data_IF_216159335442
#
_entry.id   IF_216159335442
#
_cell.length_a   1.000
_cell.length_b   1.000
_cell.length_c   1.000
_cell.angle_alpha   90.00
_cell.angle_beta   90.00
_cell.angle_gamma   90.00
#
_symmetry.space_group_name_H-M   'P 1'
#
loop_
_entity.id
_entity.type
_entity.pdbx_description
1 polymer ?
#
# COMPACT_ATOMS: atom_id res chain seq x y z
N UNK A 1 -19.49 4.20 16.22
CA UNK A 1 -19.93 2.88 15.88
C UNK A 1 -19.05 1.78 16.24
N UNK A 2 -19.93 0.58 17.12
CA UNK A 2 -18.62 -0.21 17.64
C UNK A 2 -18.96 -1.62 17.25
N UNK A 3 -18.50 -2.44 16.30
CA UNK A 3 -18.16 -3.20 15.59
C UNK A 3 -18.17 -4.84 17.15
N UNK A 4 -18.91 -5.66 17.34
CA UNK A 4 -19.19 -6.60 18.17
C UNK A 4 -19.25 -7.77 17.51
N UNK A 5 -18.05 -9.04 17.57
CA UNK A 5 -19.08 -10.60 17.10
C UNK A 5 -19.47 -11.08 17.68
N UNK A 6 -20.15 -11.07 16.29
CA UNK A 6 -21.66 -12.39 16.57
C UNK A 6 -21.50 -13.87 16.86
N UNK A 7 -21.94 -13.75 18.40
CA UNK A 7 -21.57 -15.43 19.24
C UNK A 7 -22.90 -16.03 19.46
N UNK A 8 -23.71 -15.97 18.41
CA UNK A 8 -25.36 -16.40 18.77
C UNK A 8 -26.10 -15.74 19.46
N UNK A 9 -26.82 -15.88 19.79
CA UNK A 9 -28.06 -15.90 21.33
C UNK A 9 -27.33 -14.87 22.11
N UNK A 10 -26.25 -15.45 22.63
CA UNK A 10 -25.81 -14.60 23.95
C UNK A 10 -25.32 -12.90 23.56
N UNK A 11 -24.62 -12.72 22.19
CA UNK A 11 -24.55 -11.27 21.63
C UNK A 11 -26.09 -10.35 21.87
N UNK A 12 -26.63 -11.17 21.65
CA UNK A 12 -27.87 -9.96 22.50
C UNK A 12 -28.47 -9.23 23.58
N UNK A 13 -28.00 -10.02 24.57
CA UNK A 13 -27.75 -9.12 25.88
C UNK A 13 -26.88 -8.71 26.14
N UNK A 14 -25.45 -9.02 25.54
CA UNK A 14 -24.14 -8.79 25.32
C UNK A 14 -24.55 -6.37 24.99
N UNK A 15 -25.50 -6.81 23.70
CA UNK A 15 -25.20 -5.26 23.26
C UNK A 15 -26.15 -4.50 24.01
N UNK A 16 -27.60 -4.82 24.29
CA UNK A 16 -28.18 -4.52 25.48
C UNK A 16 -27.56 -3.66 26.99
N UNK A 17 -26.69 -4.46 27.25
CA UNK A 17 -25.82 -4.26 28.71
C UNK A 17 -24.88 -3.04 28.19
N UNK A 18 -24.12 -3.14 26.76
CA UNK A 18 -23.33 -2.25 26.13
C UNK A 18 -23.99 -1.13 25.73
N UNK A 19 -25.07 -0.92 25.10
CA UNK A 19 -26.00 0.21 25.12
C UNK A 19 -26.43 1.06 26.62
N UNK A 20 -26.64 0.29 27.66
CA UNK A 20 -27.05 0.79 28.87
C UNK A 20 -25.84 1.25 29.92
N UNK A 21 -24.61 0.93 29.39
CA UNK A 21 -23.32 1.65 29.98
C UNK A 21 -23.31 2.32 29.38
N UNK A 22 -23.20 2.65 28.13
CA UNK A 22 -23.10 3.86 27.41
C UNK A 22 -24.03 5.28 27.72
N UNK A 23 -25.51 4.68 27.47
CA UNK A 23 -26.58 5.28 28.06
C UNK A 23 -25.70 6.15 29.74
N UNK A 24 -25.65 5.35 30.40
CA UNK A 24 -25.36 6.07 31.80
C UNK A 24 -23.89 6.69 31.84
N UNK A 25 -22.95 6.20 31.24
CA UNK A 25 -21.85 7.21 31.57
C UNK A 25 -22.13 8.27 31.19
N UNK A 26 -22.77 8.69 29.37
CA UNK A 26 -22.74 9.80 28.76
C UNK A 26 -24.14 9.41 27.95
N UNK A 27 -25.05 10.40 28.34
CA UNK A 27 -26.39 10.47 27.74
C UNK A 27 -26.19 11.12 26.15
N UNK A 28 -25.17 12.16 25.91
CA UNK A 28 -25.75 12.97 24.40
C UNK A 28 -24.96 11.58 23.73
N UNK A 29 -24.12 10.79 23.98
CA UNK A 29 -23.74 9.88 22.68
C UNK A 29 -25.21 8.77 22.55
N UNK A 30 -25.29 8.51 21.08
CA UNK A 30 -26.15 7.37 20.48
C UNK A 30 -25.11 6.39 20.00
N UNK A 31 -24.96 5.52 21.06
CA UNK A 31 -23.78 4.17 20.64
C UNK A 31 -24.64 3.17 19.57
N UNK A 32 -24.35 2.78 18.32
CA UNK A 32 -24.62 2.23 17.26
C UNK A 32 -24.08 0.76 17.58
N UNK A 33 -24.60 -0.23 18.06
CA UNK A 33 -23.61 -1.32 17.96
C UNK A 33 -24.24 -2.16 16.30
N UNK A 34 -22.71 -2.87 15.86
CA UNK A 34 -22.92 -3.65 14.40
C UNK A 34 -22.38 -4.65 15.28
N UNK A 35 -23.24 -6.25 15.16
CA UNK A 35 -22.96 -7.40 14.78
C UNK A 35 -22.56 -7.67 13.84
N UNK A 36 -21.34 -8.58 13.67
CA UNK A 36 -20.31 -8.61 12.48
C UNK A 36 -20.19 -10.05 12.78
N UNK A 37 -19.70 -10.86 12.26
CA UNK A 37 -19.06 -12.84 12.07
C UNK A 37 -17.66 -12.60 13.07
N UNK A 38 -17.94 -13.44 13.44
CA UNK A 38 -16.54 -13.39 14.59
C UNK A 38 -14.99 -13.63 13.42
N UNK A 39 -13.92 -12.82 13.41
CA UNK A 39 -13.10 -13.04 12.94
C UNK A 39 -12.63 -14.35 12.37
N UNK A 40 -12.31 -14.69 11.29
CA UNK A 40 -11.46 -15.88 11.17
C UNK A 40 -9.82 -16.05 11.62
N UNK A 41 -9.66 -16.96 11.77
CA UNK A 41 -8.49 -17.04 12.42
C UNK A 41 -7.19 -16.04 11.12
N UNK A 42 -7.29 -16.75 9.76
CA UNK A 42 -6.64 -15.94 8.87
C UNK A 42 -6.78 -14.28 8.34
N UNK A 43 -8.06 -13.69 9.49
CA UNK A 43 -8.03 -12.72 9.20
C UNK A 43 -6.72 -11.56 10.71
N UNK A 44 -6.25 -12.90 11.63
CA UNK A 44 -5.53 -12.10 12.49
C UNK A 44 -4.28 -12.27 12.10
N UNK A 45 -3.95 -13.44 10.77
CA UNK A 45 -2.47 -13.64 10.34
C UNK A 45 -2.43 -12.98 8.77
N UNK A 46 -1.53 -12.52 8.47
CA UNK A 46 -0.98 -12.33 7.13
C UNK A 46 -0.70 -13.28 6.66
N UNK A 47 -1.92 -13.96 5.63
CA UNK A 47 -1.25 -15.27 5.63
C UNK A 47 -0.21 -15.41 4.04
N UNK A 48 0.37 -14.47 3.86
CA UNK A 48 1.47 -14.22 2.98
C UNK A 48 2.81 -13.37 3.45
N UNK A 49 3.95 -14.20 2.73
CA UNK A 49 4.98 -13.64 3.86
C UNK A 49 4.98 -12.30 2.79
N UNK A 50 5.60 -11.71 3.83
CA UNK A 50 6.25 -10.18 3.49
C UNK A 50 7.39 -10.12 2.21
N UNK A 51 6.89 -9.32 1.03
CA UNK A 51 8.34 -9.57 0.04
C UNK A 51 8.85 -8.30 0.56
N UNK A 52 10.29 -8.87 0.40
CA UNK A 52 10.99 -7.58 0.67
C UNK A 52 10.79 -6.79 -0.72
N UNK A 53 11.32 -5.16 -0.56
CA UNK A 53 11.28 -4.80 -2.07
C UNK A 53 12.31 -4.69 -2.90
N UNK A 54 13.23 -5.73 -2.84
CA UNK A 54 14.40 -5.98 -4.03
C UNK A 54 13.48 -7.27 -4.71
N UNK A 55 12.46 -8.21 -3.88
CA UNK A 55 11.68 -9.37 -4.76
C UNK A 55 10.27 -8.95 -5.16
N UNK A 56 9.92 -7.81 -5.26
CA UNK A 56 8.39 -7.31 -5.70
C UNK A 56 8.96 -7.53 -7.56
N UNK A 57 7.53 -7.65 -7.92
CA UNK A 57 7.71 -7.48 -9.17
C UNK A 57 6.39 -6.72 -9.85
N UNK A 58 6.12 -6.39 -10.79
CA UNK A 58 5.72 -4.96 -11.68
C UNK A 58 5.17 -3.57 -10.95
N UNK A 59 6.64 -3.37 -10.06
CA UNK A 59 6.95 -2.12 -9.19
C UNK A 59 7.31 -1.68 -10.59
N UNK A 60 7.28 0.20 -10.02
CA UNK A 60 8.20 1.10 -10.52
C UNK A 60 8.52 1.94 -9.72
N UNK A 61 9.96 2.08 -9.62
CA UNK A 61 10.94 2.52 -9.15
C UNK A 61 11.53 4.01 -9.36
N UNK A 62 12.16 4.69 -8.28
CA UNK A 62 13.23 5.88 -8.37
C UNK A 62 14.67 5.65 -8.27
N UNK A 63 15.23 5.88 -8.97
CA UNK A 63 16.95 6.09 -8.99
C UNK A 63 17.52 7.70 -9.21
N UNK A 64 18.26 7.73 -7.91
CA UNK A 64 18.80 8.75 -7.33
C UNK A 64 20.24 8.82 -7.60
N UNK A 65 21.20 9.66 -8.56
CA UNK A 65 22.55 9.97 -8.42
C UNK A 65 22.83 10.42 -6.64
N UNK A 66 23.80 9.84 -6.53
CA UNK A 66 24.31 10.66 -5.38
C UNK A 66 25.32 11.91 -5.42
N UNK A 67 26.25 11.41 -6.81
CA UNK A 67 26.82 12.62 -7.65
C UNK A 67 26.41 13.70 -8.41
N UNK A 68 24.88 14.03 -8.80
CA UNK A 68 24.15 15.03 -9.86
C UNK A 68 22.73 14.84 -9.32
N UNK A 69 22.50 15.99 -9.58
CA UNK A 69 21.08 16.00 -9.63
C UNK A 69 20.01 15.26 -10.58
N UNK A 70 20.60 14.38 -11.21
CA UNK A 70 20.09 13.43 -12.23
C UNK A 70 19.14 12.24 -11.44
N UNK A 71 18.18 12.23 -11.69
CA UNK A 71 17.05 11.09 -11.62
C UNK A 71 16.35 10.25 -12.56
N UNK A 72 16.29 9.42 -12.37
CA UNK A 72 15.73 7.97 -13.39
C UNK A 72 14.38 7.49 -12.69
N UNK A 73 13.16 7.29 -13.57
CA UNK A 73 12.13 6.81 -12.97
C UNK A 73 11.94 6.07 -13.78
N UNK A 74 11.66 4.50 -13.74
CA UNK A 74 11.33 3.25 -14.78
C UNK A 74 10.50 2.28 -14.16
N UNK A 75 9.91 1.80 -14.74
CA UNK A 75 8.87 0.44 -14.78
C UNK A 75 9.33 -0.85 -14.90
N UNK A 76 8.92 -2.21 -14.08
CA UNK A 76 9.78 -3.22 -14.16
C UNK A 76 8.60 -4.14 -14.14
N UNK A 77 8.06 -5.20 -14.98
CA UNK A 77 7.56 -6.42 -14.39
C UNK A 77 8.38 -7.65 -14.13
N UNK A 78 9.81 -7.14 -14.20
CA UNK A 78 10.68 -8.27 -13.77
C UNK A 78 10.99 -7.52 -11.89
N UNK A 79 11.06 -8.84 -11.10
CA UNK A 79 11.66 -8.56 -9.87
C UNK A 79 13.05 -7.12 -9.95
N UNK A 80 12.78 -6.48 -8.53
CA UNK A 80 13.11 -4.88 -8.64
C UNK A 80 14.72 -5.34 -8.83
N UNK A 81 15.52 -6.30 -7.45
CA UNK A 81 16.79 -6.90 -7.92
C UNK A 81 17.58 -6.96 -9.07
N UNK A 82 16.70 -7.33 -9.83
CA UNK A 82 17.02 -7.91 -11.33
C UNK A 82 17.60 -6.81 -12.12
N UNK A 83 16.53 -5.76 -12.52
CA UNK A 83 16.10 -4.47 -12.95
C UNK A 83 17.42 -3.69 -12.09
N UNK A 84 18.00 -3.33 -10.84
CA UNK A 84 18.64 -2.98 -10.84
C UNK A 84 19.90 -2.79 -11.31
N UNK A 85 19.97 -5.05 -10.89
CA UNK A 85 21.61 -5.56 -11.51
C UNK A 85 21.81 -4.89 -13.15
N UNK A 86 20.88 -4.92 -13.77
CA UNK A 86 20.75 -4.29 -14.93
C UNK A 86 20.87 -3.04 -15.63
N UNK A 87 21.03 -1.81 -14.42
CA UNK A 87 21.59 -0.87 -14.17
C UNK A 87 22.48 -0.35 -13.27
N UNK A 88 23.42 -2.22 -13.34
CA UNK A 88 24.75 -1.79 -12.86
C UNK A 88 25.00 -1.50 -11.13
N UNK A 89 23.51 -2.09 -10.55
CA UNK A 89 23.70 -2.14 -9.34
C UNK A 89 24.47 -3.55 -8.98
N UNK A 90 25.23 -3.65 -7.43
CA UNK A 90 26.42 -4.89 -7.41
C UNK A 90 26.19 -4.91 -5.90
N UNK A 91 25.25 -6.38 -5.95
CA UNK A 91 25.75 -6.25 -4.23
C UNK A 91 26.47 -7.04 -3.59
N UNK A 92 27.86 -6.78 -3.82
CA UNK A 92 29.42 -6.66 -3.41
C UNK A 92 29.93 -5.73 -2.85
N UNK A 93 29.40 -4.13 -2.11
CA UNK A 93 29.82 -3.16 -1.70
C UNK A 93 29.10 -2.99 -0.64
N UNK A 94 29.67 -3.97 0.88
CA UNK A 94 29.28 -3.48 2.05
C UNK A 94 29.21 -1.64 2.49
N UNK A 95 28.51 -0.96 3.52
CA UNK A 95 28.29 0.05 3.72
C UNK A 95 28.02 1.23 2.74
N UNK A 96 26.89 1.38 2.36
CA UNK A 96 26.17 2.79 1.59
C UNK A 96 24.58 2.53 2.00
N UNK A 97 24.13 3.94 2.61
CA UNK A 97 22.78 3.59 2.99
C UNK A 97 21.67 4.39 1.84
N UNK A 98 21.03 3.14 1.89
CA UNK A 98 19.62 3.28 1.05
C UNK A 98 19.05 4.15 -0.01
N UNK A 99 19.11 3.36 -0.85
CA UNK A 99 18.66 3.17 -2.09
C UNK A 99 16.97 2.96 -1.80
N UNK A 100 16.13 4.26 -1.24
CA UNK A 100 15.07 4.42 -1.21
C UNK A 100 14.59 3.55 -2.57
N UNK A 101 13.88 2.40 -2.38
CA UNK A 101 12.57 2.10 -2.79
C UNK A 101 11.64 2.59 -2.78
N UNK A 102 11.41 3.80 -2.84
CA UNK A 102 9.67 4.41 -2.67
C UNK A 102 9.12 3.83 -4.31
N UNK A 103 7.92 2.82 -3.69
CA UNK A 103 7.41 2.43 -4.55
C UNK A 103 5.62 3.33 -4.51
N UNK A 104 5.83 3.75 -5.58
CA UNK A 104 4.67 4.57 -5.44
C UNK A 104 3.33 3.87 -5.61
N UNK A 105 2.49 3.20 -4.62
CA UNK A 105 1.07 2.81 -4.92
C UNK A 105 -0.01 3.93 -5.11
N UNK A 106 0.14 3.71 -6.45
CA UNK A 106 -0.85 4.65 -7.69
C UNK A 106 -2.24 4.80 -6.50
N UNK A 107 -2.54 5.16 -5.47
CA UNK A 107 -4.16 6.22 -5.82
C UNK A 107 -3.74 7.81 -5.30
N UNK A 108 -3.91 8.22 -6.50
CA UNK A 108 -4.36 9.75 -6.75
C UNK A 108 -3.24 10.10 -8.25
N UNK A 109 -4.28 10.82 -8.77
CA UNK A 109 -4.29 11.89 -10.22
C UNK A 109 -2.82 12.90 -9.95
N UNK A 110 -2.25 12.98 -10.64
CA UNK A 110 -1.16 13.93 -11.63
C UNK A 110 -0.08 13.33 -12.60
N UNK A 111 -0.48 12.87 -13.15
CA UNK A 111 1.13 12.38 -13.87
C UNK A 111 1.37 13.85 -14.53
N UNK A 112 2.62 14.26 -14.51
CA UNK A 112 3.12 15.39 -15.43
C UNK A 112 3.24 14.47 -16.32
N UNK A 113 3.03 15.38 -17.48
CA UNK A 113 3.67 14.84 -19.02
C UNK A 113 4.94 14.24 -19.05
N UNK A 114 5.21 12.85 -19.34
CA UNK A 114 5.84 12.31 -19.87
C UNK A 114 6.58 12.84 -21.40
N UNK A 115 7.92 12.71 -21.35
CA UNK A 115 8.75 13.24 -22.66
C UNK A 115 8.19 12.59 -23.69
N UNK A 116 7.74 11.01 -23.24
CA UNK A 116 7.34 10.36 -24.87
C UNK A 116 6.54 10.89 -25.36
N UNK A 117 5.08 11.44 -24.51
CA UNK A 117 3.99 11.88 -25.07
C UNK A 117 3.85 13.17 -26.33
N UNK A 118 5.33 13.25 -26.67
CA UNK A 118 5.63 14.61 -27.51
C UNK A 118 5.74 13.49 -29.04
N UNK A 119 6.46 12.45 -29.47
CA UNK A 119 6.70 11.75 -30.07
C UNK A 119 5.84 11.23 -30.65
N UNK A 120 4.47 10.39 -30.15
CA UNK A 120 3.17 10.65 -30.57
C UNK A 120 2.41 11.14 -31.39
N UNK A 121 2.09 12.56 -31.10
CA UNK A 121 1.79 14.10 -31.53
C UNK A 121 2.61 14.10 -32.80
N UNK A 122 3.92 14.43 -33.61
CA UNK A 122 4.85 14.13 -34.81
C UNK A 122 4.00 13.10 -34.83
N UNK A 123 3.34 11.82 -35.11
CA UNK A 123 2.75 10.82 -36.24
C UNK A 123 1.84 11.07 -36.64
N UNK A 124 0.94 11.63 -36.24
CA UNK A 124 -0.47 12.28 -36.13
C UNK A 124 -0.65 13.13 -37.03
N UNK A 125 0.47 13.98 -37.29
CA UNK A 125 0.68 15.15 -38.18
C UNK A 125 0.95 14.67 -39.60
N UNK A 126 1.06 13.74 -39.93
CA UNK A 126 1.64 13.08 -41.33
C UNK A 126 0.22 12.58 -41.64
N UNK A 127 -0.91 11.86 -41.21
CA UNK A 127 -1.59 11.48 -42.52
C UNK A 127 -2.81 12.59 -42.79
#
# INVERSE_FOLDING_TARGET
MVNVPFIGTSTKPFIRRLQQLAKKRETSYQVFVVPQPPPTVGQDFNNKDIISKNMQSEIVYHLTCNHCPSQYIGQTTRQAIRRMIEHGYCESSSNSESTSIITAQTDSTDIPLLRRSDRLKEKRKKN
#
